data_IF_526573581454
#
_entry.id   IF_526573581454
#
_cell.length_a   1.000
_cell.length_b   1.000
_cell.length_c   1.000
_cell.angle_alpha   90.00
_cell.angle_beta   90.00
_cell.angle_gamma   90.00
#
_symmetry.space_group_name_H-M   'P 1'
#
loop_
_entity.id
_entity.type
_entity.pdbx_description
1 polymer ?
#
# COMPACT_ATOMS: atom_id res chain seq x y z
N UNK A 1 46.57 32.79 -26.14
CA UNK A 1 46.27 32.09 -26.54
C UNK A 1 45.97 30.49 -25.89
N UNK A 2 47.52 30.26 -25.14
CA UNK A 2 47.61 28.87 -24.02
C UNK A 2 46.55 28.96 -23.17
N UNK A 3 46.29 29.96 -22.52
CA UNK A 3 45.41 30.43 -21.08
C UNK A 3 44.11 29.90 -21.81
N UNK A 4 43.66 30.72 -22.87
CA UNK A 4 42.30 30.52 -23.35
C UNK A 4 41.73 28.85 -23.55
N UNK A 5 42.83 27.83 -24.45
CA UNK A 5 42.49 26.99 -24.61
C UNK A 5 42.15 25.71 -23.34
N UNK A 6 43.63 25.85 -22.60
CA UNK A 6 43.28 25.45 -20.92
C UNK A 6 41.60 25.65 -20.35
N UNK A 7 40.84 26.77 -20.40
CA UNK A 7 39.88 27.41 -19.84
C UNK A 7 38.67 26.35 -20.45
N UNK A 8 38.77 26.18 -21.93
CA UNK A 8 38.22 25.34 -22.86
C UNK A 8 37.92 24.12 -22.60
N UNK A 9 39.22 23.58 -21.69
CA UNK A 9 39.61 22.25 -21.84
C UNK A 9 38.98 21.50 -20.65
N UNK A 10 39.31 22.79 -19.34
CA UNK A 10 38.38 22.55 -18.03
C UNK A 10 36.83 22.89 -18.24
N UNK A 11 36.50 23.50 -18.88
CA UNK A 11 35.41 23.73 -19.03
C UNK A 11 34.46 22.57 -19.57
N UNK A 12 35.11 21.74 -20.89
CA UNK A 12 34.91 20.76 -21.51
C UNK A 12 34.43 19.41 -20.45
N UNK A 13 35.37 19.71 -19.63
CA UNK A 13 35.60 18.21 -18.62
C UNK A 13 34.78 18.54 -17.60
N UNK A 14 34.25 19.93 -17.13
CA UNK A 14 32.94 20.03 -15.88
C UNK A 14 31.89 19.72 -16.77
N UNK A 15 31.37 20.26 -18.00
CA UNK A 15 30.24 20.17 -18.75
C UNK A 15 29.93 18.42 -18.84
N UNK A 16 31.02 17.97 -19.44
CA UNK A 16 31.34 16.00 -18.98
C UNK A 16 30.68 15.58 -17.65
N UNK A 17 31.77 15.80 -16.75
CA UNK A 17 31.14 15.63 -15.25
C UNK A 17 29.47 16.05 -14.99
N UNK A 18 29.08 17.07 -15.34
CA UNK A 18 27.71 17.46 -14.62
C UNK A 18 26.47 16.43 -15.72
N UNK A 19 27.06 16.14 -16.92
CA UNK A 19 25.89 15.34 -17.93
C UNK A 19 25.86 13.75 -17.04
N UNK A 20 27.18 13.38 -16.64
CA UNK A 20 27.04 12.33 -15.44
C UNK A 20 26.54 11.69 -14.59
N UNK A 21 26.51 13.50 -14.17
CA UNK A 21 26.01 13.45 -12.53
C UNK A 21 24.55 13.54 -12.72
N UNK A 22 24.10 14.13 -13.90
CA UNK A 22 22.50 14.44 -14.06
C UNK A 22 22.10 12.61 -14.25
N UNK A 23 22.58 11.89 -14.95
CA UNK A 23 22.76 10.66 -15.41
C UNK A 23 22.64 9.92 -14.49
N UNK A 24 23.36 9.66 -13.06
CA UNK A 24 23.26 9.30 -12.34
C UNK A 24 21.95 10.08 -11.15
N UNK A 25 21.81 11.10 -11.13
CA UNK A 25 20.83 11.72 -10.07
C UNK A 25 19.35 10.72 -10.84
N UNK A 26 19.19 11.00 -11.88
CA UNK A 26 18.21 10.67 -12.82
C UNK A 26 17.98 9.22 -12.34
N UNK A 27 18.87 8.14 -12.10
CA UNK A 27 18.64 6.87 -11.84
C UNK A 27 18.47 7.05 -10.46
N UNK A 28 19.06 7.33 -9.79
CA UNK A 28 18.66 7.21 -7.96
C UNK A 28 17.24 7.69 -8.05
N UNK A 29 16.79 8.93 -8.33
CA UNK A 29 15.29 9.31 -8.39
C UNK A 29 14.67 8.01 -8.59
N UNK A 30 14.48 7.45 -9.73
CA UNK A 30 13.58 6.17 -10.40
C UNK A 30 13.61 5.05 -9.71
N UNK A 31 15.00 4.68 -9.34
CA UNK A 31 15.02 3.66 -7.58
C UNK A 31 14.16 4.06 -6.52
N UNK A 32 14.29 5.50 -6.17
CA UNK A 32 13.63 5.80 -5.14
C UNK A 32 11.93 6.12 -5.11
N UNK A 33 11.45 6.03 -6.39
CA UNK A 33 10.31 6.22 -6.66
C UNK A 33 9.79 4.75 -6.51
N UNK A 34 10.40 3.79 -7.24
CA UNK A 34 10.06 2.60 -7.27
C UNK A 34 10.23 1.65 -6.12
N UNK A 35 10.83 2.09 -5.15
CA UNK A 35 10.99 1.76 -3.99
C UNK A 35 9.64 2.45 -2.77
N UNK A 36 9.73 3.71 -3.00
CA UNK A 36 8.28 4.04 -2.60
C UNK A 36 7.35 3.24 -2.99
N UNK A 37 7.01 3.53 -4.12
CA UNK A 37 5.79 2.50 -4.77
C UNK A 37 5.85 0.79 -4.26
N UNK A 38 6.95 0.35 -4.11
CA UNK A 38 6.90 -1.25 -3.11
C UNK A 38 6.86 -0.90 -1.88
N UNK A 39 7.41 0.07 -1.17
CA UNK A 39 6.59 0.02 0.60
C UNK A 39 5.02 0.40 0.45
N UNK A 40 5.09 1.20 -0.52
CA UNK A 40 3.44 1.45 -0.43
C UNK A 40 2.35 0.05 -0.59
N UNK A 41 2.83 -0.37 -1.11
CA UNK A 41 2.15 -2.17 -1.53
C UNK A 41 2.88 -3.10 -0.72
N UNK A 42 3.45 -2.85 0.02
CA UNK A 42 3.64 -4.06 1.15
C UNK A 42 3.24 -3.61 2.24
N UNK A 43 2.96 -2.15 2.78
CA UNK A 43 2.05 -1.74 3.65
C UNK A 43 0.45 -2.26 3.30
N UNK A 44 -0.11 -1.78 2.33
CA UNK A 44 -1.56 -2.14 1.93
C UNK A 44 -1.57 -3.84 1.59
N UNK A 45 -0.71 -4.50 1.26
CA UNK A 45 -0.83 -5.93 1.92
C UNK A 45 -0.68 -6.46 2.89
N UNK A 46 0.05 -5.93 3.94
CA UNK A 46 0.06 -6.03 5.25
C UNK A 46 -1.29 -6.08 5.96
N UNK A 47 -1.96 -5.03 5.31
CA UNK A 47 -2.97 -4.10 5.76
C UNK A 47 -3.98 -5.07 5.38
N UNK A 48 -4.16 -5.56 4.51
CA UNK A 48 -5.40 -6.49 3.45
C UNK A 48 -5.36 -7.80 4.58
N UNK A 49 -3.87 -8.72 4.22
CA UNK A 49 -3.77 -9.76 5.01
C UNK A 49 -4.17 -9.42 6.58
N UNK A 50 -3.98 -8.64 7.15
CA UNK A 50 -4.28 -8.05 9.10
C UNK A 50 -6.25 -8.38 8.65
N UNK A 51 -6.75 -7.39 7.89
CA UNK A 51 -8.50 -7.51 7.88
C UNK A 51 -9.22 -9.02 7.57
N UNK A 52 -8.09 -9.80 6.37
CA UNK A 52 -8.35 -11.05 5.64
C UNK A 52 -8.01 -11.99 7.10
N UNK A 53 -7.19 -11.94 7.93
CA UNK A 53 -6.80 -12.69 9.03
C UNK A 53 -7.57 -12.97 9.99
N UNK A 54 -7.95 -11.80 10.70
CA UNK A 54 -9.12 -11.32 11.52
C UNK A 54 -10.22 -11.85 10.91
N UNK A 55 -11.05 -11.35 9.81
CA UNK A 55 -12.36 -12.21 9.32
C UNK A 55 -12.30 -13.62 9.36
N UNK A 56 -11.05 -14.12 8.42
CA UNK A 56 -10.79 -16.18 9.30
C UNK A 56 -10.90 -16.33 10.61
N UNK A 57 -10.12 -15.64 11.19
CA UNK A 57 -10.26 -16.02 12.65
C UNK A 57 -11.16 -16.06 13.58
N UNK A 58 -12.19 -14.94 13.16
CA UNK A 58 -13.56 -15.18 13.51
C UNK A 58 -14.43 -16.01 13.17
N UNK A 59 -14.60 -16.29 12.08
CA UNK A 59 -15.35 -17.52 11.22
C UNK A 59 -14.79 -18.47 11.57
N UNK A 60 -13.14 -18.88 12.11
CA UNK A 60 -12.91 -20.16 12.26
C UNK A 60 -13.29 -20.38 13.86
N UNK A 61 -13.24 -19.69 14.59
CA UNK A 61 -13.67 -19.55 16.19
C UNK A 61 -15.17 -20.01 16.20
N UNK A 62 -15.94 -19.68 15.33
CA UNK A 62 -17.32 -19.62 16.06
C UNK A 62 -17.76 -19.01 16.68
N UNK A 63 -19.50 -19.11 16.99
CA UNK A 63 -20.55 -18.11 17.11
C UNK A 63 -19.61 -17.39 18.86
N UNK A 64 -20.47 -16.36 18.94
CA UNK A 64 -20.23 -15.62 19.96
C UNK A 64 -18.23 -15.22 20.45
N UNK A 65 -17.39 -15.66 19.25
CA UNK A 65 -16.39 -14.58 18.62
C UNK A 65 -16.07 -13.04 18.30
N UNK A 66 -15.73 -12.62 19.46
CA UNK A 66 -15.73 -11.58 18.55
C UNK A 66 -14.00 -10.63 18.76
N UNK A 67 -13.62 -9.94 17.61
CA UNK A 67 -12.42 -9.38 17.73
C UNK A 67 -12.23 -7.89 16.90
N UNK A 68 -11.91 -7.15 17.75
CA UNK A 68 -11.67 -5.04 17.36
C UNK A 68 -10.93 -5.62 16.41
N UNK A 69 -10.35 -5.20 14.98
CA UNK A 69 -9.79 -4.02 13.97
C UNK A 69 -9.26 -2.94 14.18
N UNK A 70 -8.30 -2.44 14.35
CA UNK A 70 -7.93 -0.78 14.80
C UNK A 70 -7.42 -0.62 13.41
N UNK A 71 -8.26 0.11 11.99
CA UNK A 71 -7.66 0.57 10.69
C UNK A 71 -7.01 2.15 10.82
N UNK A 72 -5.70 2.19 10.61
CA UNK A 72 -5.23 3.46 10.42
C UNK A 72 -5.95 4.13 9.92
N UNK A 73 -5.62 5.88 9.86
CA UNK A 73 -6.56 6.66 8.87
C UNK A 73 -5.65 6.74 7.70
N UNK A 74 -4.22 6.24 7.64
CA UNK A 74 -3.51 6.40 6.32
C UNK A 74 -2.66 5.01 6.51
N UNK A 75 -1.99 4.45 5.48
CA UNK A 75 -0.81 3.36 5.44
C UNK A 75 0.04 3.86 6.09
N UNK A 76 1.31 3.00 6.57
CA UNK A 76 2.68 3.27 7.31
C UNK A 76 3.55 5.01 6.55
N UNK A 77 3.36 4.73 5.75
CA UNK A 77 4.10 6.03 4.35
C UNK A 77 2.80 6.86 3.98
N UNK A 78 1.91 7.14 4.75
CA UNK A 78 0.67 8.26 5.04
C UNK A 78 0.04 8.40 3.78
N UNK A 79 0.28 7.31 2.79
CA UNK A 79 -0.86 7.13 2.14
C UNK A 79 -2.05 7.14 1.93
N UNK A 80 -3.37 7.79 1.29
CA UNK A 80 -4.30 7.34 2.06
C UNK A 80 -5.14 6.46 1.35
N UNK A 81 -6.06 5.44 1.85
CA UNK A 81 -6.10 4.27 1.42
C UNK A 81 -7.75 3.74 1.50
N UNK A 82 -8.68 3.62 0.28
CA UNK A 82 -9.82 2.79 0.63
C UNK A 82 -9.64 0.80 1.14
N UNK A 83 -10.30 0.56 1.56
CA UNK A 83 -10.45 -1.00 2.11
C UNK A 83 -11.99 -1.02 2.22
N UNK A 84 -12.06 -2.31 1.09
CA UNK A 84 -13.36 -2.55 1.37
C UNK A 84 -13.50 -4.39 1.01
N UNK A 85 -14.50 -4.98 2.17
CA UNK A 85 -14.38 -6.20 2.20
C UNK A 85 -15.92 -6.75 0.98
N UNK A 86 -15.59 -7.78 0.37
CA UNK A 86 -16.41 -8.23 -0.92
C UNK A 86 -16.60 -9.35 -0.66
N UNK A 87 -17.79 -9.83 0.21
CA UNK A 87 -18.31 -11.20 0.47
C UNK A 87 -18.59 -11.45 -0.90
N UNK A 88 -19.30 -11.60 -2.28
CA UNK A 88 -19.21 -12.26 -2.69
C UNK A 88 -18.04 -12.35 -3.39
N UNK A 89 -17.01 -11.92 -3.80
CA UNK A 89 -14.97 -12.12 -4.38
C UNK A 89 -14.41 -12.74 -3.41
N UNK A 90 -15.39 -13.07 -1.76
CA UNK A 90 -14.35 -13.80 -1.01
C UNK A 90 -12.77 -13.10 -0.52
N UNK A 91 -12.79 -11.57 -0.49
CA UNK A 91 -11.88 -10.94 -0.84
C UNK A 91 -11.86 -9.68 0.60
N UNK A 92 -11.13 -9.36 0.88
CA UNK A 92 -10.76 -8.02 1.35
C UNK A 92 -9.49 -6.91 0.14
N UNK A 93 -9.93 -6.08 -0.04
CA UNK A 93 -9.72 -5.16 -1.40
C UNK A 93 -9.22 -4.35 -0.65
N UNK A 94 -8.05 -3.69 -1.17
CA UNK A 94 -7.49 -2.41 -0.70
C UNK A 94 -6.96 -1.29 -2.10
N UNK A 95 -7.75 0.15 -1.93
CA UNK A 95 -7.14 0.86 -2.73
C UNK A 95 -6.24 1.86 -2.50
N UNK A 96 -5.52 2.62 -3.51
CA UNK A 96 -4.75 3.83 -2.86
C UNK A 96 -4.31 4.27 -4.43
N UNK A 97 -3.64 5.59 -4.42
CA UNK A 97 -3.56 5.94 -5.34
C UNK A 97 -1.71 5.97 -5.11
N UNK A 98 -0.88 5.92 -6.11
CA UNK A 98 0.18 5.94 -6.25
C UNK A 98 0.65 7.06 -7.90
N UNK A 99 1.18 8.02 -7.74
CA UNK A 99 1.48 8.75 -8.92
C UNK A 99 0.61 9.03 -9.97
N UNK A 100 -0.94 9.23 -9.09
CA UNK A 100 -1.92 9.52 -10.17
C UNK A 100 -2.54 8.15 -10.42
N UNK A 101 -1.54 6.71 -10.48
CA UNK A 101 -2.25 6.03 -11.00
C UNK A 101 -2.91 5.45 -9.55
N UNK A 102 -4.14 4.89 -9.84
CA UNK A 102 -5.20 3.75 -8.79
C UNK A 102 -4.34 2.74 -9.09
N UNK A 103 -3.87 2.16 -7.72
CA UNK A 103 -3.70 0.50 -7.45
C UNK A 103 -4.21 -0.07 -6.37
N UNK A 104 -4.34 -1.01 -6.71
CA UNK A 104 -5.04 -2.41 -5.81
C UNK A 104 -4.40 -3.66 -5.41
N UNK A 105 -4.60 -3.72 -3.88
CA UNK A 105 -4.35 -5.06 -3.63
C UNK A 105 -5.71 -5.85 -3.00
N UNK A 106 -5.85 -7.47 -2.78
CA UNK A 106 -6.67 -8.31 -2.35
C UNK A 106 -6.57 -9.18 -1.70
N UNK A 107 -6.78 -9.36 -0.89
CA UNK A 107 -6.37 -10.79 0.20
C UNK A 107 -7.61 -11.54 0.24
N UNK A 108 -7.45 -13.18 0.23
CA UNK A 108 -8.49 -13.94 0.51
C UNK A 108 -9.46 -14.05 1.30
N UNK A 109 -10.84 -14.50 1.75
CA UNK A 109 -11.16 -14.70 3.15
C UNK A 109 -11.86 -16.41 2.84
N UNK A 110 -12.15 -16.71 4.02
CA UNK A 110 -12.56 -18.15 3.98
C UNK A 110 -14.23 -17.78 4.14
N UNK A 111 -14.78 -17.25 4.29
CA UNK A 111 -16.09 -17.58 4.34
C UNK A 111 -16.82 -15.92 3.30
N UNK A 112 -17.91 -16.01 2.70
CA UNK A 112 -18.57 -15.24 2.06
C UNK A 112 -19.75 -14.65 2.92
N UNK A 113 -20.21 -15.35 4.14
CA UNK A 113 -21.22 -15.13 4.89
C UNK A 113 -20.72 -14.04 5.81
N UNK A 114 -20.86 -12.77 5.42
CA UNK A 114 -20.80 -11.30 6.14
C UNK A 114 -21.41 -10.67 5.79
N UNK A 115 -22.03 -9.89 7.25
CA UNK A 115 -23.25 -9.57 6.82
C UNK A 115 -22.97 -7.96 7.35
N UNK A 116 -22.78 -6.65 6.19
CA UNK A 116 -22.66 -5.31 6.38
C UNK A 116 -21.51 -4.67 5.49
N UNK A 117 -21.35 -3.75 5.29
CA UNK A 117 -21.39 -3.13 4.18
C UNK A 117 -19.26 -2.38 4.69
N UNK A 118 -18.23 -2.55 4.20
CA UNK A 118 -17.27 -2.47 5.29
C UNK A 118 -16.17 -1.70 4.52
N UNK A 119 -16.90 -0.22 4.24
CA UNK A 119 -16.07 1.08 3.79
C UNK A 119 -15.54 1.45 5.14
N UNK A 120 -13.84 1.47 5.64
CA UNK A 120 -13.21 1.71 6.75
C UNK A 120 -12.20 2.46 6.73
N UNK A 121 -12.72 3.65 7.50
CA UNK A 121 -11.92 4.84 7.86
C UNK A 121 -11.34 4.56 9.59
N UNK A 122 -12.03 3.60 10.15
CA UNK A 122 -12.12 3.59 11.38
C UNK A 122 -11.69 2.32 12.25
N UNK A 123 -11.64 2.18 13.34
CA UNK A 123 -11.56 0.77 14.39
C UNK A 123 -13.11 0.07 14.24
N UNK A 124 -13.04 -1.00 13.84
CA UNK A 124 -14.25 -2.30 13.45
C UNK A 124 -14.63 -3.26 14.69
N UNK A 125 -15.41 -3.48 14.58
CA UNK A 125 -15.47 -4.68 15.64
C UNK A 125 -16.34 -5.99 14.72
N UNK A 126 -15.82 -7.47 15.08
CA UNK A 126 -15.93 -8.25 14.18
C UNK A 126 -16.49 -9.44 14.52
N UNK A 127 -17.89 -9.63 14.52
CA UNK A 127 -18.27 -10.86 15.51
C UNK A 127 -19.02 -12.26 14.79
N UNK A 128 -18.95 -13.38 15.09
CA UNK A 128 -19.06 -14.44 14.46
C UNK A 128 -20.85 -14.75 15.24
N UNK A 129 -21.99 -14.31 14.11
CA UNK A 129 -23.16 -14.65 15.09
C UNK A 129 -23.96 -15.75 14.08
N UNK A 130 -23.97 -17.18 14.63
CA UNK A 130 -24.63 -17.48 14.01
C UNK A 130 -23.92 -18.44 12.61
N UNK A 131 -22.66 -18.11 12.59
CA UNK A 131 -21.91 -18.97 11.09
C UNK A 131 -22.17 -17.31 10.27
N UNK A 132 -21.83 -16.32 10.68
CA UNK A 132 -22.04 -14.97 9.89
C UNK A 132 -21.01 -13.99 10.64
N UNK A 133 -20.16 -13.53 9.96
CA UNK A 133 -19.85 -12.37 10.42
C UNK A 133 -20.19 -11.24 9.95
N UNK A 134 -20.94 -10.42 11.21
CA UNK A 134 -21.27 -9.66 11.72
C UNK A 134 -20.16 -8.21 11.87
N UNK A 135 -20.24 -6.95 11.14
CA UNK A 135 -19.43 -6.06 11.39
C UNK A 135 -19.92 -4.69 12.03
N UNK A 136 -19.41 -4.55 13.02
CA UNK A 136 -19.87 -2.96 14.10
C UNK A 136 -19.51 -2.11 13.79
#
# INVERSE_FOLDING_TARGET
MRKAQIVTDFTMIIIAAMIIFLFIFSTINKRNDELSGTRTYLFAKQLADQVASAVNTVHIAGDGTSREVVLPENLKDGTPYLITVEPGNRAVRIKWYYQNNQREYSSTILTSNINGSLNFNTSVNLTNVRGTVQVT
#
